data_IF_441267108151
#
_entry.id   IF_441267108151
#
_cell.length_a   1.000
_cell.length_b   1.000
_cell.length_c   1.000
_cell.angle_alpha   90.00
_cell.angle_beta   90.00
_cell.angle_gamma   90.00
#
_symmetry.space_group_name_H-M   'P 1'
#
loop_
_entity.id
_entity.type
_entity.pdbx_description
1 polymer ?
#
# COMPACT_ATOMS: atom_id res chain seq x y z
N UNK A 1 -5.65 12.99 28.19
CA UNK A 1 -4.70 11.87 27.36
C UNK A 1 -3.47 12.13 26.64
N UNK A 2 -3.97 12.33 25.58
CA UNK A 2 -3.20 12.48 24.14
C UNK A 2 -2.31 13.04 25.25
N UNK A 3 -2.36 14.40 25.53
CA UNK A 3 -1.02 15.08 25.86
C UNK A 3 -0.08 14.82 26.33
N UNK A 4 -0.22 13.91 27.40
CA UNK A 4 0.82 13.09 28.26
C UNK A 4 1.68 12.25 27.08
N UNK A 5 0.90 11.59 25.79
CA UNK A 5 1.56 10.92 25.41
C UNK A 5 2.05 11.31 24.56
N UNK A 6 3.02 12.81 24.51
CA UNK A 6 3.99 13.34 23.69
C UNK A 6 4.93 12.88 24.76
N UNK A 7 5.06 12.85 25.86
CA UNK A 7 6.47 12.03 26.94
C UNK A 7 6.36 10.63 26.13
N UNK A 8 7.83 10.63 25.99
CA UNK A 8 8.16 8.62 25.89
C UNK A 8 7.66 7.89 26.82
N UNK A 9 8.89 8.20 28.36
CA UNK A 9 8.36 7.79 29.55
C UNK A 9 6.58 7.14 30.03
N UNK A 10 5.66 8.04 29.42
CA UNK A 10 4.83 7.64 29.81
C UNK A 10 3.84 6.66 28.74
N UNK A 11 4.48 6.73 27.56
CA UNK A 11 4.16 5.39 26.44
C UNK A 11 4.81 4.51 27.06
N UNK A 12 6.29 4.22 27.28
CA UNK A 12 6.24 2.94 27.34
C UNK A 12 5.97 2.81 28.57
N UNK A 13 5.07 3.14 29.77
CA UNK A 13 4.40 3.06 30.69
C UNK A 13 3.17 2.49 29.79
N UNK A 14 2.63 2.95 29.35
CA UNK A 14 1.15 2.30 28.98
C UNK A 14 1.51 1.18 28.55
N UNK A 15 2.43 0.71 27.45
CA UNK A 15 2.77 -0.27 26.63
C UNK A 15 3.17 -1.52 27.81
N UNK A 16 4.35 -1.11 28.46
CA UNK A 16 4.54 -2.16 29.52
C UNK A 16 3.61 -2.87 30.75
N UNK A 17 2.44 -1.98 30.42
CA UNK A 17 1.34 -2.18 31.63
C UNK A 17 0.47 -3.20 30.70
N UNK A 18 0.00 -3.26 29.10
CA UNK A 18 -1.21 -3.23 28.39
C UNK A 18 -2.21 -2.27 28.42
N UNK A 19 -1.66 -1.43 29.31
CA UNK A 19 -2.83 -0.43 29.55
C UNK A 19 -3.26 0.22 28.12
N UNK A 20 -2.69 0.31 27.31
CA UNK A 20 -3.20 0.48 25.75
C UNK A 20 -4.38 -0.32 25.45
N UNK A 21 -4.06 -1.67 25.13
CA UNK A 21 -5.09 -2.75 24.90
C UNK A 21 -6.45 -2.00 24.99
N UNK A 22 -6.05 -2.08 26.87
CA UNK A 22 -7.39 -1.59 27.37
C UNK A 22 -8.31 -0.24 26.77
N UNK A 23 -7.39 0.75 26.31
CA UNK A 23 -7.47 2.34 26.28
C UNK A 23 -8.05 1.60 24.89
N UNK A 24 -7.65 0.98 23.84
CA UNK A 24 -8.25 0.91 22.54
C UNK A 24 -9.49 0.32 22.56
N UNK A 25 -9.40 -0.84 23.43
CA UNK A 25 -11.09 -1.71 23.49
C UNK A 25 -12.01 -0.56 23.99
N UNK A 26 -11.79 0.74 25.22
CA UNK A 26 -12.43 1.17 25.45
C UNK A 26 -13.13 2.27 24.07
N UNK A 27 -12.34 2.52 23.56
CA UNK A 27 -12.61 3.08 22.17
C UNK A 27 -13.18 2.82 20.73
N UNK A 28 -13.67 1.75 21.08
CA UNK A 28 -14.19 0.59 19.49
C UNK A 28 -15.64 1.78 19.55
N UNK A 29 -16.25 2.68 20.04
CA UNK A 29 -17.54 3.62 19.37
C UNK A 29 -17.02 4.65 18.74
N UNK A 30 -15.36 4.82 18.74
CA UNK A 30 -14.82 6.36 18.17
C UNK A 30 -14.96 6.31 17.27
N UNK A 31 -15.33 5.52 15.72
CA UNK A 31 -15.35 5.53 14.86
C UNK A 31 -17.22 6.32 14.63
N UNK A 32 -17.76 6.28 15.04
CA UNK A 32 -19.33 7.40 15.31
C UNK A 32 -19.16 8.40 15.46
N UNK A 33 -18.00 8.91 16.08
CA UNK A 33 -18.02 10.34 16.66
C UNK A 33 -16.38 11.03 16.29
N UNK A 34 -17.21 12.09 15.36
CA UNK A 34 -15.88 12.53 14.50
C UNK A 34 -14.33 13.08 15.57
N UNK A 35 -15.01 13.57 16.28
CA UNK A 35 -13.77 14.20 17.25
C UNK A 35 -12.58 13.19 18.45
N UNK A 36 -13.84 11.93 18.25
CA UNK A 36 -12.85 10.87 19.30
C UNK A 36 -12.10 9.93 17.79
N UNK A 37 -12.82 10.01 16.84
CA UNK A 37 -12.01 8.97 16.12
C UNK A 37 -10.51 10.05 15.56
N UNK A 38 -10.63 11.49 15.50
CA UNK A 38 -9.78 12.34 15.34
C UNK A 38 -8.28 11.92 16.58
N UNK A 39 -8.43 11.95 17.47
CA UNK A 39 -8.06 11.64 18.85
C UNK A 39 -7.75 10.17 18.84
N UNK A 40 -8.32 8.97 18.60
CA UNK A 40 -7.81 7.86 18.33
C UNK A 40 -6.85 7.54 17.25
N UNK A 41 -7.10 7.60 15.99
CA UNK A 41 -6.32 8.16 14.89
C UNK A 41 -4.92 8.45 15.43
N UNK A 42 -5.04 9.72 16.40
CA UNK A 42 -3.97 10.43 17.00
C UNK A 42 -3.21 9.75 17.59
N UNK A 43 -3.53 8.95 18.45
CA UNK A 43 -3.28 8.16 19.53
C UNK A 43 -2.30 6.87 18.48
N UNK A 44 -3.32 6.26 17.75
CA UNK A 44 -2.44 5.16 16.84
C UNK A 44 -0.95 5.95 16.16
N UNK A 45 -1.46 6.79 15.46
CA UNK A 45 -0.40 7.71 14.91
C UNK A 45 1.08 7.92 15.60
N UNK A 46 0.79 8.11 16.99
CA UNK A 46 2.10 8.57 17.93
C UNK A 46 2.53 7.39 18.23
N UNK A 47 1.47 5.93 18.94
CA UNK A 47 2.22 4.79 19.04
C UNK A 47 2.64 3.57 18.22
N UNK A 48 2.19 4.00 16.90
CA UNK A 48 2.53 3.16 15.58
C UNK A 48 4.13 3.65 15.55
N UNK A 49 4.73 4.86 15.77
CA UNK A 49 6.22 5.73 15.81
C UNK A 49 6.89 5.04 16.54
N UNK A 50 6.70 4.39 17.48
CA UNK A 50 7.55 4.11 18.74
C UNK A 50 8.67 3.36 18.55
N UNK A 51 9.52 3.14 18.97
CA UNK A 51 10.94 1.84 18.70
C UNK A 51 10.11 1.00 19.08
N UNK A 52 9.22 0.72 20.49
CA UNK A 52 8.57 -0.24 21.10
C UNK A 52 7.40 -0.41 19.91
N UNK A 53 6.88 -0.84 19.00
CA UNK A 53 5.38 -0.72 18.20
C UNK A 53 4.37 -0.40 19.36
N UNK A 54 3.23 -0.72 18.62
CA UNK A 54 2.28 -0.95 19.21
C UNK A 54 1.88 -2.72 19.40
N UNK A 55 1.58 -3.31 20.19
CA UNK A 55 0.89 -4.85 19.78
C UNK A 55 0.04 -4.98 19.60
N UNK A 56 -0.58 -5.08 18.02
CA UNK A 56 -1.56 -4.96 17.79
C UNK A 56 -2.24 -6.21 17.66
N UNK A 57 -3.45 -6.15 18.27
CA UNK A 57 -4.48 -7.62 18.28
C UNK A 57 -5.54 -7.10 18.01
N UNK A 58 -6.22 -8.18 17.50
CA UNK A 58 -7.22 -8.60 16.33
C UNK A 58 -8.43 -7.23 16.91
N UNK A 59 -8.45 -6.63 17.67
CA UNK A 59 -9.72 -5.69 18.30
C UNK A 59 -9.36 -4.35 18.04
N UNK A 60 -8.07 -4.14 18.34
CA UNK A 60 -7.78 -2.79 18.00
C UNK A 60 -7.14 -2.88 16.69
N UNK A 61 -6.80 -3.77 15.39
CA UNK A 61 -7.08 -3.77 14.47
C UNK A 61 -8.11 -3.16 13.41
N UNK A 62 -8.94 -3.92 14.06
CA UNK A 62 -10.57 -3.89 14.07
C UNK A 62 -10.55 -2.58 13.71
N UNK A 63 -10.52 -1.76 14.95
CA UNK A 63 -10.51 -0.04 15.49
C UNK A 63 -10.31 0.48 14.25
N UNK A 64 -8.72 0.22 14.31
CA UNK A 64 -7.89 1.12 12.93
C UNK A 64 -8.78 0.76 11.84
N UNK A 65 -9.12 0.26 11.28
CA UNK A 65 -10.05 -0.12 9.95
C UNK A 65 -11.21 0.45 9.61
N UNK A 66 -12.38 0.44 11.14
CA UNK A 66 -13.32 1.33 11.19
C UNK A 66 -12.83 2.79 11.18
N UNK A 67 -11.62 3.16 11.89
CA UNK A 67 -11.15 4.90 11.92
C UNK A 67 -10.88 5.16 10.28
N UNK A 68 -10.20 4.11 9.30
CA UNK A 68 -10.37 4.33 7.81
C UNK A 68 -11.44 4.38 7.37
N UNK A 69 -12.37 3.65 7.57
CA UNK A 69 -13.81 3.84 6.94
C UNK A 69 -14.08 5.08 7.07
N UNK A 70 -14.27 5.94 8.42
CA UNK A 70 -14.85 6.87 8.57
C UNK A 70 -14.88 7.78 7.33
N UNK A 71 -16.09 8.28 6.90
CA UNK A 71 -16.01 9.96 5.73
C UNK A 71 -16.37 11.07 6.53
N UNK A 72 -15.95 11.85 5.57
CA UNK A 72 -16.29 13.32 6.46
C UNK A 72 -17.52 13.96 6.57
N UNK A 73 -17.76 13.95 7.89
CA UNK A 73 -18.80 14.53 8.70
C UNK A 73 -18.86 15.74 8.95
N UNK A 74 -20.18 16.61 9.06
CA UNK A 74 -20.34 18.07 8.95
C UNK A 74 -18.98 18.13 10.41
N UNK A 75 -18.36 19.52 9.94
CA UNK A 75 -17.44 19.84 10.75
C UNK A 75 -17.99 20.80 11.87
N UNK A 76 -18.68 20.10 12.73
CA UNK A 76 -19.01 20.80 14.19
C UNK A 76 -17.94 21.99 14.74
N UNK A 77 -18.21 23.04 15.53
CA UNK A 77 -17.22 23.98 15.65
C UNK A 77 -16.15 22.97 17.07
N UNK A 78 -16.38 22.40 17.71
CA UNK A 78 -15.61 21.37 18.43
C UNK A 78 -14.48 20.67 17.87
N UNK A 79 -14.94 20.00 16.05
CA UNK A 79 -14.31 19.20 15.64
C UNK A 79 -12.95 20.18 15.40
N UNK A 80 -13.00 21.92 14.99
CA UNK A 80 -11.67 22.60 14.40
C UNK A 80 -10.92 23.04 15.90
N UNK A 81 -11.74 23.21 17.20
CA UNK A 81 -10.82 23.24 18.28
C UNK A 81 -10.42 21.92 18.89
N UNK A 82 -10.88 20.92 18.55
CA UNK A 82 -10.16 19.73 19.14
C UNK A 82 -9.22 19.67 18.24
N UNK A 83 -9.02 19.47 16.82
CA UNK A 83 -7.89 19.61 15.81
C UNK A 83 -6.60 20.79 15.90
N UNK A 84 -7.06 21.55 16.21
CA UNK A 84 -6.13 22.91 16.26
C UNK A 84 -5.33 22.63 18.30
N UNK A 85 -6.03 21.74 18.77
CA UNK A 85 -5.19 21.30 19.89
C UNK A 85 -4.19 19.59 19.64
N UNK A 86 -5.38 18.77 18.60
CA UNK A 86 -4.38 17.60 18.09
C UNK A 86 -2.84 17.61 17.53
N UNK A 87 -3.19 19.60 16.76
CA UNK A 87 -1.77 19.74 15.85
C UNK A 87 -0.49 20.39 16.88
N UNK A 88 -0.92 20.84 17.98
CA UNK A 88 -0.34 21.33 19.06
C UNK A 88 0.46 20.35 19.41
N UNK A 89 -0.38 19.15 19.96
CA UNK A 89 0.16 17.91 20.52
C UNK A 89 1.25 17.42 20.14
N UNK A 90 0.91 17.21 18.39
CA UNK A 90 1.86 16.72 17.52
C UNK A 90 3.09 17.33 17.06
N UNK A 91 3.51 18.73 17.37
CA UNK A 91 3.99 19.38 17.01
C UNK A 91 5.12 19.04 18.21
N UNK A 92 4.78 18.95 19.72
CA UNK A 92 5.41 18.85 20.83
C UNK A 92 5.91 17.94 20.49
N UNK A 93 5.30 16.93 20.55
CA UNK A 93 5.64 15.42 20.41
C UNK A 93 6.87 15.13 19.48
N UNK A 94 6.80 15.84 18.16
CA UNK A 94 7.59 15.42 17.10
C UNK A 94 8.72 16.13 17.47
N UNK A 95 9.05 17.58 17.63
CA UNK A 95 10.13 18.68 18.84
C UNK A 95 11.37 17.32 20.12
N UNK A 96 9.78 17.09 20.59
CA UNK A 96 10.67 15.76 21.62
C UNK A 96 11.45 14.72 21.05
N UNK A 97 10.63 13.64 20.12
CA UNK A 97 11.16 13.17 19.38
C UNK A 97 12.27 13.23 18.57
N UNK A 98 12.78 14.46 18.22
CA UNK A 98 13.78 15.27 16.98
C UNK A 98 15.02 15.65 18.41
N UNK A 99 14.30 15.36 19.43
CA UNK A 99 15.45 16.39 20.61
C UNK A 99 16.27 14.94 21.07
N UNK A 100 15.21 13.81 21.33
CA UNK A 100 16.01 13.41 21.78
C UNK A 100 17.01 12.11 21.36
N UNK A 101 16.64 12.35 19.61
CA UNK A 101 17.81 11.71 18.91
C UNK A 101 19.23 12.38 18.93
N UNK A 102 20.20 11.44 19.69
CA UNK A 102 21.52 11.27 19.12
C UNK A 102 22.30 12.10 17.59
N UNK A 103 22.75 12.69 17.51
CA UNK A 103 23.29 12.79 16.21
C UNK A 103 23.80 11.27 15.73
N UNK A 104 24.45 10.57 16.41
CA UNK A 104 25.02 9.22 15.85
C UNK A 104 23.95 7.72 16.17
N UNK A 105 22.92 8.47 16.70
CA UNK A 105 21.10 7.76 16.46
C UNK A 105 20.62 8.27 16.31
N UNK A 106 20.66 9.07 15.13
CA UNK A 106 20.31 9.56 14.12
C UNK A 106 19.55 7.82 13.64
N UNK A 107 18.37 7.20 14.28
CA UNK A 107 17.71 6.04 12.98
C UNK A 107 17.05 7.27 12.27
N UNK A 108 17.87 7.30 11.32
CA UNK A 108 17.35 8.42 9.79
C UNK A 108 16.05 7.46 9.74
N UNK A 109 15.06 8.00 10.03
CA UNK A 109 13.86 7.75 9.42
C UNK A 109 14.50 8.60 7.92
N UNK A 110 14.20 7.45 7.01
CA UNK A 110 14.47 7.13 5.54
C UNK A 110 13.37 8.26 5.02
N UNK A 111 13.91 9.63 6.05
CA UNK A 111 13.47 10.67 5.00
C UNK A 111 14.09 11.74 4.11
N UNK A 112 15.09 10.88 3.53
CA UNK A 112 15.63 11.41 2.30
C UNK A 112 14.44 12.53 1.34
N UNK A 113 14.38 13.50 0.61
CA UNK A 113 13.89 14.18 -0.25
C UNK A 113 12.97 13.00 -0.93
N UNK A 114 13.22 11.62 -1.09
CA UNK A 114 12.60 11.43 -2.12
C UNK A 114 10.93 9.84 -0.71
N UNK A 115 11.88 9.68 0.42
CA UNK A 115 11.14 8.85 1.06
C UNK A 115 10.60 10.03 1.95
N UNK A 116 10.08 10.69 1.63
CA UNK A 116 9.10 11.67 3.00
C UNK A 116 7.57 10.96 2.82
N UNK A 117 7.40 10.55 3.49
CA UNK A 117 6.01 9.54 3.68
C UNK A 117 5.73 10.65 5.26
N UNK A 118 6.76 10.44 6.26
CA UNK A 118 6.60 10.99 7.31
C UNK A 118 6.28 12.01 8.28
N UNK A 119 7.00 12.74 7.29
CA UNK A 119 7.03 14.46 7.64
C UNK A 119 5.74 15.60 6.76
N UNK A 120 6.01 15.29 5.48
CA UNK A 120 4.93 15.35 4.69
C UNK A 120 3.91 14.99 4.62
N UNK A 121 3.68 13.63 5.20
CA UNK A 121 2.05 13.28 5.46
C UNK A 121 1.52 14.08 6.75
N UNK A 122 2.41 13.99 7.72
CA UNK A 122 1.75 14.77 9.03
C UNK A 122 1.46 15.79 8.97
N UNK A 123 1.96 17.09 8.13
CA UNK A 123 1.36 18.29 7.93
C UNK A 123 0.13 18.24 7.03
N UNK A 124 -0.11 17.39 5.64
CA UNK A 124 -1.12 16.79 4.77
C UNK A 124 -2.36 16.46 6.10
N UNK A 125 -1.64 15.39 6.63
CA UNK A 125 -3.29 14.82 7.04
C UNK A 125 -3.91 16.51 8.08
N UNK A 126 -3.50 16.95 8.59
CA UNK A 126 -4.06 18.22 9.12
C UNK A 126 -4.33 19.51 7.87
N UNK A 127 -3.72 19.23 7.02
CA UNK A 127 -4.53 20.26 6.01
C UNK A 127 -5.65 19.54 4.86
N UNK A 128 -6.09 18.12 5.25
CA UNK A 128 -7.43 17.93 4.40
C UNK A 128 -8.50 17.93 5.45
N UNK A 129 -9.35 17.63 4.92
CA UNK A 129 -11.18 17.14 5.28
C UNK A 129 -10.60 15.77 5.37
N UNK A 130 -10.61 14.24 6.59
CA UNK A 130 -10.74 13.11 6.90
C UNK A 130 -9.06 13.26 7.50
N UNK A 131 -9.08 14.04 8.48
CA UNK A 131 -7.79 13.66 9.58
C UNK A 131 -7.90 12.58 10.45
N UNK A 132 -8.67 12.07 10.59
CA UNK A 132 -8.36 10.86 11.34
C UNK A 132 -8.29 9.65 10.68
N UNK A 133 -9.11 9.47 9.30
CA UNK A 133 -8.92 7.97 8.56
C UNK A 133 -7.09 7.99 7.70
N UNK A 134 -6.77 9.79 7.83
CA UNK A 134 -5.26 9.67 7.15
C UNK A 134 -4.27 9.26 7.99
N UNK A 135 -4.30 9.62 9.60
CA UNK A 135 -3.86 9.68 10.69
C UNK A 135 -3.69 7.88 10.92
N UNK A 136 -4.95 7.09 10.67
CA UNK A 136 -5.25 5.79 10.87
C UNK A 136 -4.57 4.67 9.54
N UNK A 137 -4.73 5.58 8.61
CA UNK A 137 -4.23 5.03 7.82
C UNK A 137 -2.21 4.91 7.70
N UNK A 138 -2.06 6.09 7.59
CA UNK A 138 -0.55 6.13 7.98
C UNK A 138 0.08 5.38 9.23
N UNK A 139 -0.52 4.80 10.13
CA UNK A 139 -0.46 4.45 11.49
C UNK A 139 -0.18 2.85 11.10
N UNK A 140 -1.34 2.23 9.85
CA UNK A 140 -1.53 1.21 10.03
C UNK A 140 -0.04 0.75 8.52
N UNK A 141 0.31 1.53 7.86
CA UNK A 141 1.24 1.76 6.60
C UNK A 141 2.74 1.51 7.84
N UNK A 142 2.93 2.33 8.64
CA UNK A 142 3.93 2.21 9.24
C UNK A 142 3.96 1.15 10.29
N UNK A 143 3.11 0.55 10.90
CA UNK A 143 2.71 -0.85 11.70
C UNK A 143 2.45 -2.05 10.80
N UNK A 144 2.67 -1.96 9.49
CA UNK A 144 2.88 -2.81 8.48
C UNK A 144 4.28 -3.07 8.36
N UNK A 145 4.85 -2.06 7.56
CA UNK A 145 6.39 -1.75 7.32
C UNK A 145 7.59 -2.88 8.92
N UNK A 146 6.80 -1.90 9.78
CA UNK A 146 7.55 -2.65 11.32
C UNK A 146 7.57 -4.10 11.86
N UNK A 147 6.02 -4.64 11.89
CA UNK A 147 5.96 -5.98 11.91
C UNK A 147 6.03 -7.19 11.13
N UNK A 148 8.05 -7.63 11.84
CA UNK A 148 8.09 -9.12 11.25
C UNK A 148 7.26 -10.45 11.77
N UNK A 149 6.21 -9.78 12.63
CA UNK A 149 6.15 -11.08 13.75
C UNK A 149 4.66 -11.59 13.37
N UNK A 150 4.74 -13.11 13.48
CA UNK A 150 4.24 -14.36 13.55
C UNK A 150 2.65 -13.96 13.70
N UNK A 151 2.26 -12.73 14.45
CA UNK A 151 1.05 -12.68 14.79
C UNK A 151 -0.07 -11.79 13.98
N UNK A 152 0.87 -11.10 13.02
CA UNK A 152 0.10 -10.69 11.48
C UNK A 152 -0.24 -12.17 10.54
N UNK A 153 0.57 -12.93 11.23
CA UNK A 153 -0.20 -13.95 10.03
C UNK A 153 -1.54 -14.78 10.27
N UNK A 154 -2.10 -14.34 11.96
CA UNK A 154 -3.59 -14.30 12.38
C UNK A 154 -4.78 -13.40 11.49
N UNK A 155 -3.67 -11.92 11.33
CA UNK A 155 -3.90 -11.07 10.52
C UNK A 155 -4.06 -11.01 9.38
N UNK A 156 -3.55 -12.07 8.26
CA UNK A 156 -4.15 -11.87 6.80
C UNK A 156 -5.46 -11.42 6.70
N UNK A 157 -6.12 -12.07 7.41
CA UNK A 157 -7.78 -12.18 6.89
C UNK A 157 -8.37 -10.02 7.46
N UNK A 158 -7.74 -9.75 7.63
CA UNK A 158 -7.77 -8.26 7.56
C UNK A 158 -7.22 -7.87 6.90
N UNK A 159 -5.52 -8.06 6.45
CA UNK A 159 -4.70 -7.74 5.39
C UNK A 159 -6.01 -7.73 4.19
N UNK A 160 -6.71 -8.92 3.92
CA UNK A 160 -7.47 -8.98 2.69
C UNK A 160 -8.53 -7.36 2.99
N UNK A 161 -9.43 -7.82 4.11
CA UNK A 161 -10.11 -6.68 3.98
C UNK A 161 -9.66 -5.39 3.66
N UNK A 162 -8.21 -5.02 4.56
CA UNK A 162 -7.67 -3.84 3.83
C UNK A 162 -7.51 -3.46 2.48
N UNK A 163 -6.90 -4.60 1.98
CA UNK A 163 -6.74 -3.96 0.77
C UNK A 163 -7.92 -3.95 -0.38
N UNK A 164 -9.19 -4.53 0.07
CA UNK A 164 -10.20 -4.80 -0.47
C UNK A 164 -10.84 -3.17 -0.10
N UNK A 165 -10.31 -2.78 0.96
CA UNK A 165 -10.93 -1.10 1.84
C UNK A 165 -10.34 -0.08 0.84
N UNK A 166 -8.75 -0.69 0.58
CA UNK A 166 -8.24 0.63 -0.09
C UNK A 166 -8.30 0.51 -1.30
N UNK A 167 -8.32 -0.46 -1.94
CA UNK A 167 -8.97 -0.52 -3.60
C UNK A 167 -10.15 0.01 -3.56
N UNK A 168 -11.62 -0.59 -2.99
CA UNK A 168 -12.42 0.20 -3.14
C UNK A 168 -12.85 1.45 -2.84
N UNK A 169 -11.32 2.10 -2.10
CA UNK A 169 -12.02 3.65 -2.21
C UNK A 169 -10.62 4.06 -3.02
N UNK A 170 -9.95 3.63 -3.99
CA UNK A 170 -8.90 3.85 -5.16
C UNK A 170 -10.31 4.28 -6.63
N UNK A 171 -10.94 3.28 -6.17
CA UNK A 171 -12.34 3.00 -7.30
C UNK A 171 -13.27 4.20 -6.91
N UNK A 172 -13.90 4.24 -5.64
CA UNK A 172 -14.64 5.37 -5.57
C UNK A 172 -14.07 6.70 -6.04
N UNK A 173 -13.00 7.18 -5.54
CA UNK A 173 -12.44 8.14 -6.22
C UNK A 173 -11.90 8.61 -6.75
N UNK A 174 -11.61 7.90 -8.08
CA UNK A 174 -11.26 8.01 -9.63
C UNK A 174 -12.62 7.83 -10.46
N UNK A 175 -13.74 6.87 -9.60
CA UNK A 175 -15.09 7.36 -10.32
C UNK A 175 -16.06 8.39 -10.20
N UNK A 176 -15.46 8.99 -9.10
CA UNK A 176 -16.19 10.84 -8.78
C UNK A 176 -15.36 11.52 -9.68
N UNK A 177 -13.84 11.31 -9.85
CA UNK A 177 -13.34 12.44 -10.99
C UNK A 177 -14.34 12.14 -12.29
N UNK A 178 -14.50 10.98 -12.92
CA UNK A 178 -15.22 10.83 -14.08
C UNK A 178 -16.31 11.09 -14.69
N UNK A 179 -17.03 11.75 -13.36
CA UNK A 179 -18.66 11.91 -13.21
C UNK A 179 -18.51 13.57 -13.12
N UNK A 180 -17.89 13.65 -12.71
CA UNK A 180 -17.72 15.52 -12.41
C UNK A 180 -17.15 16.44 -13.77
N UNK A 181 -17.95 17.11 -14.33
CA UNK A 181 -17.62 18.08 -15.27
C UNK A 181 -16.04 18.81 -14.91
N UNK A 182 -14.94 18.67 -15.47
CA UNK A 182 -13.43 19.31 -15.32
C UNK A 182 -13.49 20.42 -14.64
N UNK A 183 -13.61 19.94 -12.90
CA UNK A 183 -12.73 20.99 -12.48
C UNK A 183 -11.91 19.78 -11.46
N UNK A 184 -10.40 19.48 -12.39
CA UNK A 184 -10.23 18.76 -11.72
C UNK A 184 -8.76 18.65 -10.98
N UNK A 185 -8.84 20.34 -10.25
CA UNK A 185 -8.09 20.76 -8.83
C UNK A 185 -8.24 20.88 -7.74
N UNK A 186 -9.24 19.70 -7.48
CA UNK A 186 -9.36 19.67 -5.87
C UNK A 186 -7.72 19.25 -5.03
N UNK A 187 -6.41 19.26 -4.36
CA UNK A 187 -5.72 19.59 -4.64
C UNK A 187 -5.61 18.59 -3.03
N UNK A 188 -7.11 18.36 -2.65
CA UNK A 188 -7.27 17.83 -1.49
C UNK A 188 -7.36 16.14 -2.12
N UNK A 189 -8.45 15.58 -2.73
CA UNK A 189 -9.00 14.38 -3.29
C UNK A 189 -7.56 14.21 -3.99
N UNK A 190 -6.89 14.48 -5.19
CA UNK A 190 -5.78 13.91 -5.55
C UNK A 190 -4.36 13.37 -4.26
N UNK A 191 -4.35 14.42 -3.27
CA UNK A 191 -3.75 14.04 -2.50
C UNK A 191 -4.13 12.82 -1.33
N UNK A 192 -5.27 12.35 -1.57
CA UNK A 192 -6.14 11.80 -0.54
C UNK A 192 -5.52 10.40 -1.56
N UNK A 193 -5.79 10.41 -2.37
CA UNK A 193 -5.81 9.35 -3.43
C UNK A 193 -4.11 8.50 -3.58
N UNK A 194 -3.17 9.93 -3.63
CA UNK A 194 -2.15 9.32 -3.22
C UNK A 194 -1.24 8.47 -1.93
N UNK A 195 -2.33 9.11 -1.35
CA UNK A 195 -1.91 8.06 0.26
C UNK A 195 -1.87 7.04 0.17
N UNK A 196 -3.29 6.32 -0.05
CA UNK A 196 -4.37 5.78 -0.60
C UNK A 196 -3.24 4.67 -1.37
N UNK A 197 -2.55 4.89 -2.55
CA UNK A 197 -1.68 3.99 -3.40
C UNK A 197 -0.64 3.90 -2.74
N UNK A 198 0.11 5.41 -1.67
CA UNK A 198 1.26 4.85 -0.81
C UNK A 198 0.95 3.37 0.05
N UNK A 199 -0.37 3.60 0.33
CA UNK A 199 -1.02 2.61 1.38
C UNK A 199 -0.77 1.19 1.33
N UNK A 200 -1.58 0.99 -0.06
CA UNK A 200 -1.65 -0.16 -1.05
C UNK A 200 -0.15 -0.30 -1.43
N UNK A 201 0.66 -0.41 -1.86
CA UNK A 201 2.14 -0.08 -1.86
C UNK A 201 2.96 -0.75 -1.03
N UNK A 202 2.22 0.40 0.23
CA UNK A 202 3.18 -0.30 1.64
C UNK A 202 2.83 -1.75 2.05
N UNK A 203 1.47 -1.88 1.77
CA UNK A 203 0.62 -3.32 1.86
C UNK A 203 1.03 -4.46 1.09
N UNK A 204 1.41 -4.55 -0.19
CA UNK A 204 2.25 -5.43 -0.80
C UNK A 204 4.09 -5.22 -0.23
N UNK A 205 4.57 -4.12 -0.15
CA UNK A 205 5.84 -4.72 -0.06
C UNK A 205 5.81 -4.95 1.36
N UNK A 206 5.05 -4.46 2.18
CA UNK A 206 5.01 -6.02 3.60
C UNK A 206 4.37 -7.66 3.09
N UNK A 207 3.80 -7.75 2.16
CA UNK A 207 3.71 -8.94 1.48
C UNK A 207 4.70 -9.53 1.41
N UNK A 208 5.47 -9.00 0.05
CA UNK A 208 6.96 -9.33 -0.14
C UNK A 208 7.98 -9.70 1.10
N UNK A 209 8.08 -9.04 1.80
CA UNK A 209 8.78 -8.90 3.01
C UNK A 209 8.16 -10.30 4.06
N UNK A 210 6.75 -10.36 4.04
CA UNK A 210 6.25 -11.92 4.96
C UNK A 210 6.61 -13.03 3.95
N UNK A 211 6.40 -12.74 2.85
CA UNK A 211 5.73 -14.48 1.84
C UNK A 211 7.90 -14.33 1.98
N UNK A 212 9.18 -13.61 1.72
CA UNK A 212 10.02 -13.78 1.37
C UNK A 212 10.83 -14.72 2.29
N UNK A 213 11.60 -16.00 1.78
CA UNK A 213 11.58 -17.31 2.50
C UNK A 213 10.74 -17.69 4.06
N UNK A 214 9.39 -17.71 3.75
CA UNK A 214 8.67 -17.80 5.00
C UNK A 214 7.86 -19.19 4.59
N UNK A 215 7.90 -20.15 4.35
CA UNK A 215 6.29 -21.31 4.22
C UNK A 215 5.68 -21.26 4.62
N UNK A 216 5.29 -20.43 5.99
CA UNK A 216 4.40 -21.02 6.93
C UNK A 216 3.50 -19.37 6.48
N UNK A 217 3.96 -18.28 6.36
CA UNK A 217 3.08 -17.26 5.54
C UNK A 217 2.50 -17.59 3.94
N UNK A 218 3.64 -18.39 2.74
CA UNK A 218 2.96 -19.02 1.72
C UNK A 218 1.36 -20.28 1.59
N UNK A 219 1.57 -20.91 3.31
CA UNK A 219 0.21 -21.76 3.25
C UNK A 219 -0.40 -21.11 4.00
N UNK A 220 -0.32 -19.87 4.56
CA UNK A 220 -1.47 -19.35 5.61
C UNK A 220 -1.85 -18.28 4.19
N UNK A 221 -1.12 -17.70 3.42
CA UNK A 221 -2.00 -17.01 2.00
C UNK A 221 -2.92 -18.35 0.84
N UNK A 222 -2.21 -19.38 0.77
CA UNK A 222 -3.09 -20.23 0.22
C UNK A 222 -3.98 -20.99 0.48
N UNK A 223 -4.83 -20.40 2.14
CA UNK A 223 -5.79 -21.00 2.88
C UNK A 223 -6.89 -19.93 2.41
N UNK A 224 -6.04 -18.84 1.69
CA UNK A 224 -7.06 -17.45 1.29
C UNK A 224 -6.82 -17.16 -0.14
N UNK A 225 -7.13 -18.48 -0.87
CA UNK A 225 -7.04 -18.51 -2.38
C UNK A 225 -8.14 -17.56 -2.88
N UNK A 226 -9.02 -16.75 -2.34
CA UNK A 226 -9.82 -15.68 -2.53
C UNK A 226 -8.66 -14.40 -2.69
N UNK A 227 -8.24 -13.79 -1.70
CA UNK A 227 -7.68 -13.26 -1.41
C UNK A 227 -5.93 -12.72 -2.70
N UNK A 228 -5.68 -13.83 -2.91
CA UNK A 228 -5.07 -14.46 -4.22
C UNK A 228 -5.34 -14.09 -5.23
N UNK A 229 -6.93 -14.42 -5.29
CA UNK A 229 -7.49 -14.14 -6.89
C UNK A 229 -7.74 -12.88 -6.71
N UNK A 230 -8.33 -12.38 -5.58
CA UNK A 230 -8.55 -10.29 -5.55
C UNK A 230 -7.04 -9.97 -5.78
N UNK A 231 -5.71 -10.32 -5.23
CA UNK A 231 -4.41 -9.28 -5.95
C UNK A 231 -4.48 -9.24 -7.47
N UNK A 232 -4.39 -11.03 -8.18
CA UNK A 232 -4.08 -10.76 -9.59
C UNK A 232 -5.34 -10.31 -10.35
N UNK A 233 -6.41 -10.01 -9.88
CA UNK A 233 -7.70 -9.00 -10.48
C UNK A 233 -7.24 -7.86 -10.28
N UNK A 234 -6.08 -7.44 -8.99
CA UNK A 234 -6.02 -5.97 -8.93
C UNK A 234 -4.92 -5.75 -10.03
N UNK A 235 -3.68 -6.52 -10.28
CA UNK A 235 -2.39 -5.94 -10.89
C UNK A 235 -3.91 -6.10 -12.72
N UNK A 236 -4.15 -7.37 -12.75
CA UNK A 236 -4.87 -7.03 -14.61
C UNK A 236 -5.71 -6.07 -15.28
N UNK A 237 -7.03 -5.84 -14.03
CA UNK A 237 -7.83 -4.76 -14.34
C UNK A 237 -7.88 -3.94 -13.50
N UNK A 238 -7.89 -4.11 -12.12
CA UNK A 238 -8.34 -2.38 -11.27
C UNK A 238 -7.23 -2.14 -11.27
N UNK A 239 -5.81 -2.15 -11.24
CA UNK A 239 -4.43 -1.14 -11.06
C UNK A 239 -4.38 -0.52 -12.29
N UNK A 240 -4.43 -1.05 -13.52
CA UNK A 240 -4.53 -0.52 -14.96
C UNK A 240 -5.49 0.29 -15.08
N UNK A 241 -7.02 -0.01 -14.74
CA UNK A 241 -8.12 1.07 -14.95
C UNK A 241 -8.25 2.00 -13.87
N UNK A 242 -7.34 2.19 -12.95
CA UNK A 242 -7.71 2.97 -12.24
C UNK A 242 -6.47 4.22 -11.47
N UNK A 243 -5.45 3.60 -12.04
CA UNK A 243 -3.85 4.38 -11.49
C UNK A 243 -3.12 4.71 -12.87
N UNK A 244 -2.45 6.07 -12.81
CA UNK A 244 -1.51 6.10 -14.18
C UNK A 244 -0.56 5.40 -14.43
N UNK A 245 0.54 5.31 -15.29
CA UNK A 245 0.93 4.29 -16.17
C UNK A 245 1.89 4.14 -15.13
N UNK A 246 2.74 5.25 -14.87
CA UNK A 246 3.85 5.17 -13.69
C UNK A 246 3.81 4.18 -12.38
N UNK A 247 2.35 4.75 -11.69
CA UNK A 247 1.79 4.29 -10.95
C UNK A 247 1.44 2.75 -11.04
N UNK A 248 1.38 2.41 -12.24
CA UNK A 248 1.08 0.71 -12.29
C UNK A 248 1.90 0.18 -12.50
N UNK A 249 3.10 1.19 -13.32
CA UNK A 249 4.51 -0.01 -12.93
C UNK A 249 5.32 -0.57 -11.42
N UNK A 250 4.97 0.60 -10.77
CA UNK A 250 6.15 0.57 -9.43
C UNK A 250 4.97 -0.85 -8.72
N UNK A 251 3.73 -0.38 -8.92
CA UNK A 251 2.86 -1.50 -8.03
C UNK A 251 2.85 -3.50 -8.85
N UNK A 252 2.75 -3.31 -10.04
CA UNK A 252 3.13 -4.26 -11.00
C UNK A 252 4.37 -5.14 -10.70
N UNK A 253 5.74 -4.64 -10.35
CA UNK A 253 6.65 -5.09 -9.94
C UNK A 253 7.07 -5.59 -8.87
N UNK A 254 6.22 -4.63 -7.55
CA UNK A 254 5.62 -4.95 -6.38
C UNK A 254 5.04 -6.16 -5.96
N UNK A 255 3.98 -6.32 -6.66
CA UNK A 255 2.90 -7.21 -6.92
C UNK A 255 3.67 -8.48 -7.33
N UNK A 256 4.42 -8.64 -8.78
CA UNK A 256 5.04 -9.95 -9.74
C UNK A 256 6.11 -10.52 -8.02
N UNK A 257 7.00 -9.45 -7.86
CA UNK A 257 7.73 -9.69 -6.41
C UNK A 257 7.14 -10.58 -5.19
N UNK A 258 5.67 -10.13 -4.94
CA UNK A 258 5.27 -11.11 -4.14
C UNK A 258 4.88 -12.49 -4.60
N UNK A 259 4.78 -12.17 -5.60
CA UNK A 259 3.73 -13.49 -6.86
C UNK A 259 5.05 -14.70 -6.32
N UNK A 260 6.12 -14.23 -7.21
CA UNK A 260 7.34 -14.92 -6.92
C UNK A 260 7.59 -15.61 -5.86
N UNK A 261 7.50 -14.61 -4.82
CA UNK A 261 8.00 -15.26 -3.50
C UNK A 261 6.91 -16.40 -2.49
N UNK A 262 5.48 -15.89 -3.42
CA UNK A 262 4.90 -16.85 -2.45
C UNK A 262 4.78 -18.30 -3.33
N UNK A 263 5.17 -18.24 -4.56
CA UNK A 263 5.37 -19.61 -5.63
C UNK A 263 6.27 -20.53 -5.15
N UNK A 264 7.93 -19.28 -5.06
CA UNK A 264 9.25 -20.19 -5.40
C UNK A 264 9.27 -21.67 -4.98
N UNK A 265 8.57 -21.86 -3.37
CA UNK A 265 9.05 -22.91 -2.83
C UNK A 265 7.55 -23.59 -2.28
N UNK A 266 6.62 -23.27 -2.62
CA UNK A 266 5.25 -23.82 -2.26
C UNK A 266 4.19 -23.74 -3.22
N UNK A 267 4.29 -25.72 -3.40
CA UNK A 267 3.38 -26.11 -4.65
C UNK A 267 1.80 -25.80 -4.67
N UNK A 268 0.93 -25.72 -3.13
CA UNK A 268 -0.28 -24.68 -3.44
C UNK A 268 -0.33 -23.88 -3.51
N UNK A 269 0.56 -23.35 -3.73
CA UNK A 269 0.50 -21.26 -4.73
C UNK A 269 0.54 -21.57 -5.71
N UNK A 270 1.65 -22.31 -6.54
CA UNK A 270 1.73 -22.67 -7.82
C UNK A 270 0.36 -23.27 -8.44
N UNK A 271 -0.36 -24.07 -7.93
CA UNK A 271 -1.38 -24.81 -8.32
C UNK A 271 -3.01 -23.42 -8.11
N UNK A 272 -2.62 -22.69 -6.93
CA UNK A 272 -4.04 -21.46 -7.27
C UNK A 272 -3.36 -20.90 -8.29
N UNK A 273 -2.45 -20.38 -8.57
CA UNK A 273 -2.38 -19.21 -9.50
C UNK A 273 -2.52 -19.80 -11.15
N UNK A 274 -1.65 -21.13 -11.27
CA UNK A 274 -2.33 -21.80 -12.85
C UNK A 274 -3.94 -21.73 -12.87
N UNK A 275 -4.57 -22.10 -11.63
CA UNK A 275 -5.98 -22.42 -12.21
C UNK A 275 -6.97 -20.61 -11.91
N UNK A 276 -6.16 -19.88 -11.48
CA UNK A 276 -6.63 -18.29 -11.42
C UNK A 276 -7.17 -17.86 -13.07
N UNK A 277 -8.65 -17.51 -12.92
CA UNK A 277 -9.03 -16.83 -13.73
C UNK A 277 -9.19 -15.00 -13.29
N UNK A 278 -8.38 -14.40 -14.37
CA UNK A 278 -8.68 -13.01 -14.10
C UNK A 278 -8.81 -12.09 -15.52
N UNK A 279 -9.89 -10.88 -15.12
CA UNK A 279 -10.37 -10.02 -16.12
C UNK A 279 -9.01 -9.60 -16.40
N UNK A 280 -8.88 -9.18 -18.22
CA UNK A 280 -8.08 -8.07 -18.68
C UNK A 280 -8.70 -7.09 -19.08
N UNK A 281 -8.14 -5.98 -19.74
CA UNK A 281 -8.94 -4.58 -20.42
C UNK A 281 -8.58 -4.87 -21.71
N UNK A 282 -9.54 -5.38 -21.81
CA UNK A 282 -9.94 -5.56 -23.11
C UNK A 282 -11.30 -5.02 -23.45
N UNK A 283 -12.05 -4.90 -24.82
CA UNK A 283 -13.16 -4.29 -25.20
C UNK A 283 -14.76 -5.35 -24.44
N UNK A 284 -13.88 -6.51 -24.04
CA UNK A 284 -15.42 -7.10 -24.40
C UNK A 284 -15.36 -7.66 -22.75
N UNK A 285 -14.62 -7.09 -21.18
CA UNK A 285 -14.01 -7.41 -20.29
C UNK A 285 -14.04 -8.80 -19.82
N UNK A 286 -13.71 -9.91 -20.60
CA UNK A 286 -13.18 -11.52 -20.65
C UNK A 286 -12.30 -11.69 -19.53
N UNK A 287 -12.94 -13.31 -19.09
CA UNK A 287 -11.99 -14.12 -17.85
C UNK A 287 -11.35 -14.96 -18.68
N UNK A 288 -9.82 -14.39 -18.73
CA UNK A 288 -9.32 -15.26 -18.78
C UNK A 288 -7.98 -16.07 -17.54
N UNK A 289 -7.49 -17.14 -18.36
CA UNK A 289 -6.35 -17.79 -17.15
C UNK A 289 -5.26 -16.73 -16.75
N UNK A 290 -5.11 -16.13 -15.64
CA UNK A 290 -3.66 -15.57 -15.67
C UNK A 290 -2.54 -15.81 -16.13
N UNK A 291 -2.37 -16.92 -16.79
CA UNK A 291 -1.00 -17.64 -16.95
C UNK A 291 -1.34 -16.91 -19.09
N UNK A 292 -2.22 -16.22 -19.46
CA UNK A 292 -2.40 -15.92 -20.45
C UNK A 292 -1.82 -14.58 -20.45
N UNK A 293 -2.08 -13.68 -19.40
CA UNK A 293 -1.63 -12.31 -18.78
C UNK A 293 -0.24 -12.43 -18.68
N UNK A 294 0.36 -13.19 -18.25
CA UNK A 294 1.64 -13.57 -18.01
C UNK A 294 2.44 -13.79 -18.93
N UNK A 295 1.60 -14.32 -20.62
CA UNK A 295 2.05 -14.53 -22.00
C UNK A 295 2.00 -13.02 -22.75
N UNK A 296 1.21 -12.57 -22.01
CA UNK A 296 0.81 -11.50 -23.39
C UNK A 296 2.31 -10.16 -22.52
N UNK A 297 2.42 -10.16 -21.33
CA UNK A 297 3.57 -9.39 -20.97
C UNK A 297 5.20 -9.69 -21.61
N UNK A 298 5.33 -11.32 -21.46
CA UNK A 298 6.39 -11.70 -22.66
C UNK A 298 5.98 -11.32 -24.21
N UNK A 299 5.13 -11.20 -25.02
CA UNK A 299 4.87 -10.95 -26.61
C UNK A 299 4.83 -9.41 -26.58
N UNK A 300 4.29 -8.87 -25.35
CA UNK A 300 4.66 -7.40 -25.32
C UNK A 300 6.29 -6.51 -25.30
N UNK A 301 6.94 -7.77 -24.69
CA UNK A 301 8.70 -6.97 -24.96
C UNK A 301 9.12 -7.90 -26.10
N UNK A 302 8.64 -8.65 -27.00
CA UNK A 302 9.44 -9.54 -27.97
C UNK A 302 9.03 -8.00 -29.33
N UNK A 303 7.53 -7.64 -29.02
CA UNK A 303 7.09 -6.63 -30.02
C UNK A 303 8.06 -5.28 -29.78
N UNK A 304 8.43 -5.08 -28.27
CA UNK A 304 8.84 -3.43 -27.81
C UNK A 304 10.21 -3.86 -28.61
N UNK A 305 10.94 -5.09 -28.24
CA UNK A 305 12.92 -5.29 -28.78
C UNK A 305 12.15 -5.02 -30.40
N UNK A 306 11.43 -5.55 -31.26
CA UNK A 306 11.29 -5.34 -32.69
C UNK A 306 11.19 -3.84 -33.13
N UNK A 307 10.52 -3.38 -32.28
CA UNK A 307 10.04 -1.71 -32.73
C UNK A 307 11.66 -0.55 -32.51
N UNK A 308 11.97 -0.91 -30.95
CA UNK A 308 13.31 -0.03 -30.81
C UNK A 308 14.43 -0.09 -31.35
N UNK A 309 14.36 -1.54 -31.93
CA UNK A 309 15.58 -2.02 -33.26
C UNK A 309 15.07 -0.94 -34.34
N UNK A 310 14.06 -0.58 -34.82
CA UNK A 310 13.92 -0.06 -35.96
C UNK A 310 14.19 1.53 -35.48
N UNK A 311 13.66 2.05 -34.59
CA UNK A 311 13.62 3.40 -33.74
C UNK A 311 15.36 3.84 -33.29
N UNK A 312 15.75 3.24 -33.10
CA UNK A 312 17.52 3.26 -32.59
C UNK A 312 18.54 3.97 -34.02
N UNK A 313 17.48 3.47 -34.70
CA UNK A 313 18.61 3.86 -36.95
C UNK A 313 17.72 5.28 -37.09
N UNK A 314 17.07 5.59 -36.64
CA UNK A 314 16.43 6.43 -36.78
C UNK A 314 16.50 7.87 -36.09
N UNK A 315 16.93 8.00 -34.86
CA UNK A 315 17.33 8.88 -33.74
C UNK A 315 18.52 9.61 -33.86
N UNK A 316 19.27 9.49 -34.97
CA UNK A 316 20.64 10.36 -34.67
C UNK A 316 20.31 11.55 -35.43
N UNK A 317 19.61 12.34 -35.56
CA UNK A 317 18.90 13.68 -36.41
C UNK A 317 18.58 14.29 -34.88
N UNK A 318 19.31 15.35 -34.69
CA UNK A 318 18.68 16.46 -33.45
C UNK A 318 17.29 17.32 -33.16
N UNK A 319 17.10 17.09 -32.14
CA UNK A 319 16.13 18.16 -31.22
C UNK A 319 16.28 18.15 -29.53
N UNK A 320 15.98 18.95 -28.86
CA UNK A 320 16.05 18.55 -27.74
C UNK A 320 14.49 17.87 -27.39
N UNK A 321 13.68 18.09 -28.19
CA UNK A 321 12.16 17.46 -27.82
C UNK A 321 12.48 15.82 -28.56
N UNK A 322 13.15 15.79 -29.84
CA UNK A 322 13.36 14.23 -30.01
C UNK A 322 14.18 13.28 -29.26
N UNK A 323 15.21 13.62 -28.40
CA UNK A 323 16.07 13.42 -27.01
C UNK A 323 15.47 13.05 -25.86
N UNK A 324 14.43 13.71 -25.56
CA UNK A 324 13.28 13.65 -24.58
C UNK A 324 12.24 12.73 -25.29
N UNK A 325 11.70 12.57 -26.29
CA UNK A 325 10.09 11.49 -26.53
C UNK A 325 11.60 10.24 -26.89
N UNK A 326 12.96 9.98 -27.13
CA UNK A 326 13.91 8.88 -27.24
C UNK A 326 13.50 8.38 -25.05
N UNK A 327 14.05 9.45 -24.33
CA UNK A 327 14.33 8.77 -23.16
C UNK A 327 12.55 8.71 -22.87
N UNK A 328 11.93 9.01 -22.74
CA UNK A 328 10.68 8.69 -22.11
C UNK A 328 9.94 7.31 -22.52
N UNK A 329 10.41 6.59 -24.17
CA UNK A 329 10.56 5.60 -24.63
C UNK A 329 11.06 4.36 -24.48
N UNK A 330 12.70 4.59 -24.09
CA UNK A 330 13.27 4.13 -23.40
C UNK A 330 13.32 3.69 -21.66
N UNK A 331 12.68 4.84 -21.13
CA UNK A 331 12.56 4.42 -19.52
C UNK A 331 10.75 3.18 -19.69
N UNK A 332 10.10 3.22 -20.54
CA UNK A 332 8.95 2.16 -20.92
C UNK A 332 9.35 1.15 -21.34
N UNK A 333 10.76 1.18 -22.02
CA UNK A 333 10.50 -0.27 -23.17
C UNK A 333 11.80 -0.99 -21.67
N UNK A 334 12.06 -0.22 -20.99
CA UNK A 334 13.04 -0.61 -19.12
C UNK A 334 11.58 -0.93 -18.37
N UNK A 335 10.15 -0.85 -18.11
CA UNK A 335 9.27 -1.05 -17.71
C UNK A 335 8.67 -2.43 -17.96
N UNK A 336 8.54 -2.25 -19.46
CA UNK A 336 8.49 -3.61 -20.06
C UNK A 336 9.14 -4.87 -20.12
N UNK A 337 10.27 -4.52 -20.38
CA UNK A 337 11.41 -5.48 -20.35
C UNK A 337 11.65 -6.09 -18.47
N UNK A 338 11.50 -5.08 -17.81
CA UNK A 338 11.08 -5.58 -15.75
C UNK A 338 10.32 -6.16 -15.50
N UNK A 339 9.11 -5.85 -16.30
CA UNK A 339 7.43 -6.88 -15.82
C UNK A 339 7.57 -8.22 -16.99
N UNK A 340 8.27 -8.46 -18.08
CA UNK A 340 8.26 -9.27 -18.87
C UNK A 340 9.30 -10.96 -18.23
N UNK A 341 10.56 -9.65 -17.58
CA UNK A 341 11.51 -10.80 -16.53
C UNK A 341 10.91 -11.79 -15.90
N UNK A 342 9.89 -10.26 -15.19
CA UNK A 342 9.34 -11.49 -13.50
C UNK A 342 8.02 -12.64 -14.39
N UNK A 343 6.99 -11.97 -15.43
CA UNK A 343 6.19 -13.22 -15.64
C UNK A 343 7.15 -14.22 -16.81
N UNK A 344 8.37 -14.16 -17.12
CA UNK A 344 9.00 -15.65 -17.27
C UNK A 344 9.55 -15.92 -16.52
N UNK A 345 10.07 -15.92 -15.34
CA UNK A 345 10.28 -15.99 -13.80
C UNK A 345 9.07 -16.81 -13.34
N UNK A 346 8.19 -16.14 -12.87
CA UNK A 346 6.82 -16.63 -12.57
C UNK A 346 6.21 -18.34 -13.41
N UNK A 347 6.48 -17.99 -14.75
CA UNK A 347 5.92 -18.81 -15.57
C UNK A 347 6.75 -20.12 -15.70
N UNK A 348 8.34 -19.86 -15.54
CA UNK A 348 9.17 -20.50 -15.38
C UNK A 348 9.30 -21.68 -14.37
N UNK A 349 8.53 -21.47 -13.00
CA UNK A 349 7.97 -21.28 -11.38
C UNK A 349 6.99 -22.61 -11.97
N UNK A 350 5.94 -22.21 -12.08
CA UNK A 350 4.55 -22.41 -12.31
C UNK A 350 4.87 -24.13 -13.56
N UNK A 351 6.23 -24.27 -14.60
CA UNK A 351 6.55 -25.48 -15.36
C UNK A 351 6.88 -26.29 -14.79
N UNK A 352 7.96 -25.74 -13.68
CA UNK A 352 8.56 -26.91 -12.94
C UNK A 352 7.91 -27.64 -12.58
N UNK A 353 6.51 -27.72 -11.76
CA UNK A 353 5.99 -28.95 -11.31
C UNK A 353 5.49 -29.45 -11.96
N UNK A 354 4.98 -29.45 -13.41
CA UNK A 354 4.16 -30.05 -13.88
C UNK A 354 5.11 -31.02 -14.66
N UNK A 355 6.02 -31.75 -14.37
CA UNK A 355 6.72 -32.76 -15.10
C UNK A 355 6.41 -34.12 -14.79
N UNK A 356 4.93 -34.08 -14.39
CA UNK A 356 4.25 -35.70 -14.18
C UNK A 356 2.74 -35.95 -15.48
N UNK A 357 2.60 -35.06 -15.95
CA UNK A 357 1.99 -35.52 -17.56
C UNK A 357 2.09 -35.14 -18.84
N UNK A 358 2.88 -35.38 -19.19
CA UNK A 358 3.17 -35.75 -20.68
C UNK A 358 2.78 -37.53 -20.70
N UNK A 359 2.18 -37.90 -21.05
CA UNK A 359 1.81 -39.45 -21.57
C UNK A 359 0.52 -39.93 -21.82
#
# INVERSE_FOLDING_TARGET
MLQRCVDSSFRVFLKARRFIDKIFLALTDSPSHDVLAMCCSCLFYIFARDRLSLIVNKSTLSLLVELIKQQSAERSLQYTECKEKIWKILCEWRAKVESNLSAKERIVFDLTEENIIGARVFCIAFCLPNQASLMALESLVYISCRNTSQFFMDEIRLSSAMFHFCMNRVVENKSRSNGSSANDDDPVALKFYSLLLTTFSSLFRFLCNLSNNNDLCCSKLSERSDFIQFCLECVTYTVPMFMNPGECYEFSVLFMSFLVNFIEHHHSGRRIVSNSKVRLLDEDENTFYFIIYLQLLLNNEEAVRTHTGKMRMKAIEQTVHVALLALVKADKHMEECVLASHAGLILGLLIQDEEVIFT
#
